data_IF_213795001757
#
_entry.id   IF_213795001757
#
_cell.length_a   1.000
_cell.length_b   1.000
_cell.length_c   1.000
_cell.angle_alpha   90.00
_cell.angle_beta   90.00
_cell.angle_gamma   90.00
#
_symmetry.space_group_name_H-M   'P 1'
#
loop_
_entity.id
_entity.type
_entity.pdbx_description
1 polymer ?
#
# COMPACT_ATOMS: atom_id res chain seq x y z
N UNK A 1 5.59 -17.30 -11.52
CA UNK A 1 5.93 -16.61 -10.10
C UNK A 1 6.88 -17.51 -9.44
N UNK A 2 7.38 -16.66 -8.85
CA UNK A 2 8.86 -16.54 -8.16
C UNK A 2 8.70 -17.22 -6.89
N UNK A 3 9.88 -18.90 -6.87
CA UNK A 3 9.71 -19.96 -6.06
C UNK A 3 10.13 -19.26 -4.65
N UNK A 4 10.76 -18.52 -4.35
CA UNK A 4 11.38 -18.15 -3.22
C UNK A 4 10.22 -16.80 -2.48
N UNK A 5 9.76 -16.06 -2.97
CA UNK A 5 8.44 -15.53 -2.98
C UNK A 5 7.61 -16.53 -2.57
N UNK A 6 7.19 -17.67 -3.32
CA UNK A 6 5.88 -18.51 -2.92
C UNK A 6 6.58 -19.61 -1.54
N UNK A 7 7.65 -19.61 -1.45
CA UNK A 7 7.97 -20.30 -0.46
C UNK A 7 7.89 -19.30 1.05
N UNK A 8 7.86 -17.87 0.85
CA UNK A 8 8.10 -17.03 1.83
C UNK A 8 6.84 -16.97 1.81
N UNK A 9 5.91 -16.46 1.25
CA UNK A 9 4.11 -17.09 1.42
C UNK A 9 3.41 -17.80 2.28
N UNK A 10 4.27 -19.04 1.85
CA UNK A 10 4.14 -20.57 2.81
C UNK A 10 4.61 -20.67 4.24
N UNK A 11 5.55 -19.85 4.31
CA UNK A 11 6.45 -19.92 5.30
C UNK A 11 7.26 -21.15 5.38
N UNK A 12 7.46 -21.46 4.12
CA UNK A 12 8.65 -22.42 3.71
C UNK A 12 10.30 -22.14 3.85
N UNK A 13 10.42 -22.77 4.79
CA UNK A 13 12.16 -22.41 5.17
C UNK A 13 13.24 -22.23 4.19
N UNK A 14 13.82 -21.47 3.63
CA UNK A 14 14.78 -21.14 2.47
C UNK A 14 16.11 -20.51 2.84
N UNK A 15 17.23 -20.85 2.78
CA UNK A 15 18.83 -20.40 2.62
C UNK A 15 18.72 -18.66 2.25
N UNK A 16 18.10 -18.79 0.88
CA UNK A 16 18.13 -17.24 0.52
C UNK A 16 16.43 -16.82 0.74
N UNK A 17 16.47 -15.72 1.22
CA UNK A 17 15.15 -14.90 0.97
C UNK A 17 14.86 -14.17 -0.30
N UNK A 18 13.60 -13.89 -0.54
CA UNK A 18 13.54 -12.96 -1.86
C UNK A 18 13.39 -11.83 -1.93
N UNK A 19 14.02 -11.17 -2.81
CA UNK A 19 14.33 -9.42 -2.65
C UNK A 19 13.42 -8.67 -3.46
N UNK A 20 12.59 -7.82 -2.88
CA UNK A 20 12.48 -6.50 -3.62
C UNK A 20 12.68 -5.55 -2.47
N UNK A 21 12.08 -4.44 -3.08
CA UNK A 21 12.42 -2.72 -2.45
C UNK A 21 10.88 -2.43 -2.34
N UNK A 22 10.04 -1.67 -1.65
CA UNK A 22 9.09 -1.24 -1.48
C UNK A 22 9.61 0.20 -2.92
N UNK A 23 10.37 1.01 -2.74
CA UNK A 23 10.68 1.83 -3.59
C UNK A 23 11.59 1.69 -4.68
N UNK A 24 11.75 0.31 -4.90
CA UNK A 24 12.88 -0.07 -6.12
C UNK A 24 12.81 1.30 -7.77
N UNK A 25 11.79 1.34 -8.15
CA UNK A 25 11.60 2.59 -9.16
C UNK A 25 11.55 3.62 -8.47
N UNK A 26 12.36 4.67 -8.76
CA UNK A 26 12.73 5.63 -8.09
C UNK A 26 13.49 7.26 -8.80
N UNK A 27 13.88 8.29 -7.77
CA UNK A 27 14.42 9.57 -8.49
C UNK A 27 15.92 9.17 -8.36
N UNK A 28 16.32 7.97 -8.03
CA UNK A 28 17.55 7.40 -7.80
C UNK A 28 18.24 6.52 -8.86
N UNK A 29 17.44 6.22 -9.61
CA UNK A 29 17.82 5.16 -10.59
C UNK A 29 17.34 5.45 -12.31
N UNK A 30 18.08 5.64 -13.17
CA UNK A 30 18.92 6.25 -14.40
C UNK A 30 17.56 5.89 -15.58
N UNK A 31 17.04 4.27 -15.30
CA UNK A 31 15.73 4.43 -16.26
C UNK A 31 14.55 5.40 -15.89
N UNK A 32 14.09 5.54 -14.57
CA UNK A 32 12.97 6.37 -13.82
C UNK A 32 13.49 7.85 -14.53
N UNK A 33 14.32 8.39 -14.33
CA UNK A 33 15.27 9.29 -14.53
C UNK A 33 14.72 9.63 -16.05
N UNK A 34 14.96 9.08 -16.94
CA UNK A 34 15.21 9.11 -18.60
C UNK A 34 13.31 9.29 -18.89
N UNK A 35 12.13 8.31 -18.10
CA UNK A 35 11.23 8.56 -18.45
C UNK A 35 10.37 9.77 -17.74
N UNK A 36 11.05 9.75 -16.46
CA UNK A 36 10.33 10.87 -15.98
C UNK A 36 10.90 12.55 -16.68
N UNK A 37 11.97 12.27 -17.44
CA UNK A 37 12.31 13.41 -18.24
C UNK A 37 11.57 13.72 -20.14
N UNK A 38 10.74 12.67 -19.88
CA UNK A 38 9.75 12.71 -20.89
C UNK A 38 7.90 12.71 -20.72
N UNK A 39 7.83 12.12 -19.79
CA UNK A 39 6.62 12.06 -18.72
C UNK A 39 6.47 12.72 -17.44
N UNK A 40 5.25 13.18 -17.52
CA UNK A 40 4.42 13.57 -16.05
C UNK A 40 4.54 12.30 -15.16
N UNK A 41 4.34 12.78 -13.53
CA UNK A 41 4.03 11.24 -12.34
C UNK A 41 3.14 11.27 -12.90
N UNK A 42 1.72 11.87 -12.79
CA UNK A 42 0.92 11.65 -13.16
C UNK A 42 0.26 10.36 -14.64
N UNK A 43 1.37 10.76 -15.85
CA UNK A 43 1.06 10.28 -16.66
C UNK A 43 1.52 8.70 -16.78
N UNK A 44 2.84 9.08 -16.54
CA UNK A 44 3.48 7.41 -15.71
C UNK A 44 2.71 6.37 -14.95
N UNK A 45 2.12 7.14 -13.79
CA UNK A 45 0.93 5.98 -13.33
C UNK A 45 -0.75 5.66 -13.97
N UNK A 46 -1.04 6.41 -14.92
CA UNK A 46 -2.46 6.45 -15.21
C UNK A 46 -2.29 5.81 -16.26
N UNK A 47 -1.12 5.52 -17.58
CA UNK A 47 -0.69 5.01 -18.50
C UNK A 47 -0.40 3.88 -17.97
N UNK A 48 -0.73 2.42 -18.24
CA UNK A 48 -0.62 0.94 -17.94
C UNK A 48 0.50 0.60 -18.53
N UNK A 49 0.83 1.15 -19.81
CA UNK A 49 2.04 0.76 -20.85
C UNK A 49 3.28 1.53 -19.94
N UNK A 50 3.33 2.68 -19.54
CA UNK A 50 4.33 3.45 -19.22
C UNK A 50 4.56 3.06 -17.63
N UNK A 51 3.77 2.54 -16.58
CA UNK A 51 3.33 1.87 -15.38
C UNK A 51 4.41 0.80 -15.22
N UNK A 52 4.11 0.33 -16.32
CA UNK A 52 4.21 -1.53 -16.87
C UNK A 52 5.99 -1.21 -16.98
N UNK A 53 6.16 -0.08 -18.05
CA UNK A 53 7.86 0.16 -17.95
C UNK A 53 8.82 0.65 -16.96
N UNK A 54 8.11 1.76 -16.15
CA UNK A 54 8.86 2.12 -14.96
C UNK A 54 8.63 0.63 -13.77
N UNK A 55 8.02 0.06 -14.14
CA UNK A 55 7.91 -1.45 -13.02
C UNK A 55 9.37 -2.33 -13.54
N UNK A 56 8.94 -2.53 -14.59
CA UNK A 56 10.37 -3.62 -15.10
C UNK A 56 11.63 -2.85 -15.19
N UNK A 57 12.13 -1.51 -15.27
CA UNK A 57 13.57 -1.04 -15.36
C UNK A 57 14.60 -1.84 -13.71
N UNK A 58 13.98 -1.77 -12.40
CA UNK A 58 14.38 -2.48 -11.52
C UNK A 58 14.72 -3.90 -11.20
N UNK A 59 14.14 -4.77 -12.25
CA UNK A 59 14.26 -5.89 -12.70
C UNK A 59 15.03 -5.99 -13.02
N UNK A 60 14.94 -5.38 -14.51
CA UNK A 60 16.32 -5.64 -15.84
C UNK A 60 17.72 -5.04 -14.88
N UNK A 61 17.61 -4.49 -14.30
CA UNK A 61 18.59 -3.80 -13.77
C UNK A 61 19.56 -4.34 -12.30
N UNK A 62 18.60 -4.93 -11.88
CA UNK A 62 18.95 -5.29 -10.35
C UNK A 62 18.35 -7.02 -10.30
N UNK A 63 17.64 -7.65 -11.12
CA UNK A 63 17.60 -8.99 -10.68
C UNK A 63 16.58 -9.15 -9.88
N UNK A 64 15.88 -8.29 -9.27
CA UNK A 64 15.16 -8.42 -7.70
C UNK A 64 13.88 -9.65 -8.24
N UNK A 65 13.80 -10.54 -7.35
CA UNK A 65 12.38 -11.47 -7.56
C UNK A 65 10.83 -11.50 -7.44
N UNK A 66 10.86 -10.39 -6.87
CA UNK A 66 9.38 -9.57 -7.12
C UNK A 66 9.00 -7.85 -7.52
N UNK A 67 8.27 -7.31 -8.72
CA UNK A 67 8.23 -6.37 -9.03
C UNK A 67 7.28 -5.69 -8.34
N UNK A 68 7.10 -4.70 -8.27
CA UNK A 68 5.73 -3.90 -7.65
C UNK A 68 5.14 -3.12 -8.91
N UNK A 69 4.07 -3.08 -8.52
CA UNK A 69 3.11 -1.90 -9.33
C UNK A 69 3.46 -0.34 -9.18
N UNK A 70 3.46 -0.19 -10.23
CA UNK A 70 4.01 1.68 -10.12
C UNK A 70 2.98 2.53 -10.15
N UNK A 71 2.21 3.02 -9.01
CA UNK A 71 1.38 3.48 -8.86
C UNK A 71 1.39 4.76 -7.59
N UNK A 72 0.36 5.21 -7.27
CA UNK A 72 0.69 6.01 -5.97
C UNK A 72 -0.60 6.07 -4.94
N UNK A 73 -0.23 6.14 -3.75
CA UNK A 73 -1.07 5.79 -2.47
C UNK A 73 -2.56 6.63 -2.35
N UNK A 74 -2.86 7.56 -3.07
CA UNK A 74 -3.50 8.73 -3.10
C UNK A 74 -4.86 8.68 -3.74
N UNK A 75 -4.63 7.70 -5.09
CA UNK A 75 -5.41 7.55 -6.34
C UNK A 75 -7.09 7.26 -5.29
N UNK A 76 -7.18 6.53 -4.42
CA UNK A 76 -8.44 6.19 -3.97
C UNK A 76 -8.80 7.46 -3.52
N UNK A 77 -8.24 8.71 -2.82
CA UNK A 77 -8.19 10.13 -2.38
C UNK A 77 -8.79 10.82 -3.38
N UNK A 78 -8.64 10.33 -4.70
CA UNK A 78 -8.28 11.45 -6.34
C UNK A 78 -10.18 10.78 -6.87
N UNK A 79 -9.99 9.78 -6.33
CA UNK A 79 -11.43 8.76 -6.71
C UNK A 79 -12.82 8.86 -6.41
N UNK A 80 -12.43 9.60 -5.07
CA UNK A 80 -13.46 9.87 -4.15
C UNK A 80 -13.74 11.15 -4.03
N UNK A 81 -12.39 12.10 -5.01
CA UNK A 81 -13.52 12.94 -5.51
C UNK A 81 -12.22 14.45 -4.84
N UNK A 82 -11.48 13.98 -4.16
CA UNK A 82 -10.70 15.10 -3.17
C UNK A 82 -10.20 15.61 -4.21
N UNK A 83 -9.46 15.68 -5.35
CA UNK A 83 -8.50 16.03 -6.52
C UNK A 83 -7.71 15.75 -6.36
N UNK A 84 -6.09 15.67 -7.47
CA UNK A 84 -4.75 15.10 -6.86
C UNK A 84 -4.17 15.33 -7.98
N UNK A 85 -2.78 16.51 -7.60
CA UNK A 85 -1.63 17.44 -8.26
C UNK A 85 -0.70 16.91 -7.78
N UNK A 86 0.34 16.43 -8.59
CA UNK A 86 1.71 17.00 -8.40
C UNK A 86 2.56 18.00 -8.68
N UNK A 87 2.94 18.71 -7.70
CA UNK A 87 3.49 20.04 -8.14
C UNK A 87 4.56 20.40 -6.94
N UNK A 88 5.68 20.10 -6.64
CA UNK A 88 6.28 18.79 -6.86
C UNK A 88 5.55 17.73 -6.03
N UNK A 89 5.04 18.04 -4.83
CA UNK A 89 4.66 17.06 -3.87
C UNK A 89 3.15 16.92 -4.43
N UNK A 90 2.53 15.71 -3.70
CA UNK A 90 1.16 15.51 -4.24
C UNK A 90 0.20 16.62 -2.67
N UNK A 91 -1.00 16.98 -3.66
CA UNK A 91 -1.61 17.98 -3.29
C UNK A 91 -2.95 17.53 -3.62
N UNK A 92 -3.97 17.80 -2.12
CA UNK A 92 -5.50 17.00 -2.64
C UNK A 92 -6.05 18.77 -3.15
N UNK A 93 -7.41 18.68 -3.97
CA UNK A 93 -7.84 20.29 -4.17
C UNK A 93 -8.69 20.67 -2.67
N UNK A 94 -8.98 19.88 -1.82
CA UNK A 94 -9.71 20.02 -0.31
C UNK A 94 -9.38 19.09 0.74
N UNK A 95 -9.25 19.53 1.76
CA UNK A 95 -8.91 18.66 3.17
C UNK A 95 -10.33 18.18 3.83
N UNK A 96 -10.95 17.12 4.06
CA UNK A 96 -11.24 16.39 4.72
C UNK A 96 -11.84 17.11 6.72
N UNK A 97 -13.12 17.46 6.46
CA UNK A 97 -13.66 17.97 8.06
C UNK A 97 -15.17 17.18 7.84
N UNK A 98 -15.34 17.94 9.11
CA UNK A 98 -16.92 16.79 9.27
C UNK A 98 -18.01 17.29 8.46
N UNK A 99 -18.05 18.69 8.27
CA UNK A 99 -18.90 19.36 6.89
C UNK A 99 -18.80 18.47 5.41
N UNK A 100 -17.79 18.21 5.10
CA UNK A 100 -17.39 17.71 3.65
C UNK A 100 -17.27 16.19 3.33
N UNK A 101 -17.21 15.60 4.20
CA UNK A 101 -17.25 14.05 4.53
C UNK A 101 -18.71 13.72 3.59
N UNK A 102 -19.91 14.25 3.51
CA UNK A 102 -20.54 13.96 2.84
C UNK A 102 -20.14 13.83 1.37
N UNK A 103 -19.45 15.00 0.62
CA UNK A 103 -19.16 14.68 -0.53
C UNK A 103 -18.32 14.54 -0.85
N UNK A 104 -17.54 12.76 -0.42
CA UNK A 104 -17.22 12.01 -0.96
C UNK A 104 -17.96 11.03 -1.77
N UNK A 105 -17.36 10.85 -2.45
CA UNK A 105 -17.91 9.87 -4.00
C UNK A 105 -18.19 8.65 -3.04
N UNK A 106 -18.85 7.61 -2.98
CA UNK A 106 -18.91 6.42 -3.04
C UNK A 106 -17.98 5.20 -3.71
N UNK A 107 -17.88 4.02 -3.42
CA UNK A 107 -17.17 3.34 -4.27
C UNK A 107 -17.65 2.94 -5.56
N UNK A 108 -19.42 2.94 -5.74
CA UNK A 108 -19.44 3.02 -7.13
C UNK A 108 -19.57 3.55 -8.10
N UNK A 109 -19.29 4.80 -8.01
CA UNK A 109 -19.09 6.00 -8.09
C UNK A 109 -17.32 6.20 -8.58
N UNK A 110 -16.95 6.04 -7.91
CA UNK A 110 -15.20 6.21 -7.34
C UNK A 110 -14.19 5.14 -8.37
N UNK A 111 -14.90 3.61 -8.01
CA UNK A 111 -14.28 2.63 -8.79
C UNK A 111 -13.85 3.08 -10.44
N UNK A 112 -14.76 3.01 -10.82
CA UNK A 112 -14.05 3.25 -12.34
C UNK A 112 -13.12 4.28 -12.62
N UNK A 113 -12.38 4.71 -11.63
CA UNK A 113 -11.42 6.24 -12.18
C UNK A 113 -10.52 5.18 -11.71
N UNK A 114 -10.10 3.90 -10.89
CA UNK A 114 -8.87 2.91 -10.12
C UNK A 114 -9.08 2.05 -10.92
N UNK A 115 -9.17 2.03 -12.68
CA UNK A 115 -9.41 0.72 -13.63
C UNK A 115 -8.06 0.63 -14.20
N UNK A 116 -7.50 1.99 -14.33
CA UNK A 116 -6.13 1.91 -14.78
C UNK A 116 -4.77 1.36 -14.03
N UNK A 117 -4.73 0.76 -12.76
CA UNK A 117 -4.19 0.18 -11.51
C UNK A 117 -4.21 -1.60 -12.28
N UNK A 118 -5.63 -1.45 -12.67
CA UNK A 118 -5.81 -3.35 -13.15
C UNK A 118 -4.91 -3.38 -14.68
N UNK A 119 -4.89 -2.08 -15.59
CA UNK A 119 -4.53 -2.75 -16.60
C UNK A 119 -3.03 -2.69 -16.12
N UNK A 120 -3.09 -1.71 -15.28
CA UNK A 120 -1.19 -1.51 -15.24
C UNK A 120 -0.47 -2.95 -15.02
N UNK A 121 -0.89 -3.46 -13.89
CA UNK A 121 -0.63 -4.88 -13.49
C UNK A 121 -0.85 -6.37 -14.40
N UNK A 122 -1.81 -5.82 -15.00
CA UNK A 122 -1.93 -7.15 -16.61
C UNK A 122 -0.61 -6.51 -17.29
N UNK A 123 -0.32 -5.13 -17.89
CA UNK A 123 0.58 -4.94 -18.30
C UNK A 123 1.79 -5.45 -17.77
N UNK A 124 1.92 -4.76 -16.74
CA UNK A 124 3.33 -5.63 -15.60
C UNK A 124 3.62 -7.32 -16.15
N UNK A 125 2.48 -8.04 -15.80
CA UNK A 125 2.76 -9.04 -15.87
C UNK A 125 3.27 -9.45 -17.17
N UNK A 126 2.28 -9.17 -18.38
CA UNK A 126 2.71 -9.47 -19.68
C UNK A 126 4.38 -9.58 -20.21
N UNK A 127 4.83 -8.35 -19.52
CA UNK A 127 6.12 -7.83 -20.08
C UNK A 127 6.99 -9.05 -18.96
N UNK A 128 6.71 -9.46 -17.32
CA UNK A 128 7.52 -9.56 -16.33
C UNK A 128 7.49 -11.58 -16.71
N UNK A 129 9.25 -11.84 -16.11
CA UNK A 129 9.60 -13.15 -16.70
C UNK A 129 8.77 -14.42 -16.01
N UNK A 130 8.32 -15.38 -16.41
CA UNK A 130 7.49 -16.09 -15.71
C UNK A 130 8.00 -16.91 -14.09
N UNK A 131 9.81 -16.25 -13.85
CA UNK A 131 10.22 -16.66 -12.39
C UNK A 131 10.14 -15.66 -11.85
N UNK A 132 9.52 -14.76 -12.11
CA UNK A 132 9.52 -13.44 -11.13
C UNK A 132 8.11 -13.05 -10.76
N UNK A 133 7.74 -12.61 -9.17
CA UNK A 133 6.47 -12.23 -8.40
C UNK A 133 6.07 -10.70 -8.93
N UNK A 134 4.86 -10.11 -8.93
CA UNK A 134 4.20 -9.46 -8.75
C UNK A 134 3.12 -8.95 -7.77
N UNK A 135 3.59 -7.69 -7.40
CA UNK A 135 2.61 -7.55 -5.82
C UNK A 135 1.99 -5.99 -6.46
N UNK A 136 0.90 -5.96 -5.88
CA UNK A 136 0.40 -4.58 -5.65
C UNK A 136 0.16 -4.09 -4.89
N UNK A 137 -0.39 -2.87 -4.40
CA UNK A 137 -0.32 -1.88 -3.20
C UNK A 137 -1.72 -1.31 -3.36
N UNK A 138 -1.92 -0.37 -2.07
CA UNK A 138 -2.88 0.89 -1.40
C UNK A 138 -2.64 1.07 -0.31
N UNK A 139 -2.83 2.58 -0.17
CA UNK A 139 -2.64 2.98 1.51
C UNK A 139 -3.47 2.35 2.21
N UNK A 140 -2.70 2.57 3.35
CA UNK A 140 -3.38 2.13 4.33
C UNK A 140 -4.80 3.06 4.94
N UNK A 141 -5.43 2.13 5.47
CA UNK A 141 -6.65 3.53 6.23
C UNK A 141 -6.47 4.31 7.06
N UNK A 142 -5.28 4.17 7.94
CA UNK A 142 -4.82 5.36 8.61
C UNK A 142 -3.82 6.53 7.93
N UNK A 143 -3.41 5.80 6.99
CA UNK A 143 -2.10 7.35 5.94
C UNK A 143 -2.79 7.99 5.20
N UNK A 144 -4.06 6.95 4.52
CA UNK A 144 -5.12 7.49 3.80
C UNK A 144 -6.04 9.08 4.60
N UNK A 145 -6.45 8.67 5.32
CA UNK A 145 -6.85 9.41 6.55
C UNK A 145 -6.03 10.80 7.00
N UNK A 146 -4.97 10.03 6.70
CA UNK A 146 -3.28 11.34 7.29
C UNK A 146 -3.84 12.19 6.26
N UNK A 147 -3.62 11.99 5.02
CA UNK A 147 -3.53 12.82 3.54
C UNK A 147 -4.73 13.32 3.52
N UNK A 148 -6.14 13.07 3.94
CA UNK A 148 -7.16 13.53 3.35
C UNK A 148 -7.42 14.47 4.25
N UNK A 149 -6.73 15.06 5.90
CA UNK A 149 -7.42 15.64 6.42
C UNK A 149 -6.17 16.98 6.54
N UNK A 150 -4.75 16.11 6.20
CA UNK A 150 -3.42 17.44 6.49
C UNK A 150 -3.10 17.62 5.21
N UNK A 151 -3.48 16.93 4.02
CA UNK A 151 -2.51 17.16 2.47
C UNK A 151 -0.95 16.40 2.29
N UNK A 152 -0.69 16.80 3.92
CA UNK A 152 0.92 15.69 3.55
C UNK A 152 0.58 15.04 5.11
N UNK A 153 1.77 14.10 5.06
CA UNK A 153 2.79 13.74 5.98
C UNK A 153 3.60 14.44 6.69
N UNK A 154 3.58 15.48 7.37
CA UNK A 154 4.69 16.38 7.54
C UNK A 154 4.11 16.49 9.18
N UNK A 155 4.97 16.85 10.14
CA UNK A 155 4.91 17.28 11.23
C UNK A 155 4.39 16.22 12.43
N UNK A 156 3.95 16.84 13.55
CA UNK A 156 2.69 15.88 14.52
C UNK A 156 1.60 15.46 14.17
N UNK A 157 1.23 15.70 12.74
CA UNK A 157 0.19 14.99 12.12
C UNK A 157 -1.19 15.23 13.42
N UNK A 158 -1.34 16.98 13.74
CA UNK A 158 -1.71 17.21 14.50
C UNK A 158 -3.13 17.37 14.19
N UNK A 159 -3.64 17.81 13.04
CA UNK A 159 -4.67 17.81 12.75
C UNK A 159 -5.85 16.37 12.72
N UNK A 160 -4.95 15.66 12.13
CA UNK A 160 -5.47 13.75 12.43
C UNK A 160 -5.81 13.94 13.16
N UNK A 161 -4.59 13.88 14.20
CA UNK A 161 -5.05 13.38 15.76
C UNK A 161 -6.51 14.00 16.64
N UNK A 162 -6.59 15.10 15.92
CA UNK A 162 -7.58 15.95 16.47
C UNK A 162 -9.32 15.74 15.57
N UNK A 163 -8.94 15.28 14.55
CA UNK A 163 -9.98 14.60 13.86
C UNK A 163 -10.46 13.39 13.94
N UNK A 164 -9.80 12.68 15.08
CA UNK A 164 -9.68 11.55 15.12
C UNK A 164 -11.22 10.55 15.01
N UNK A 165 -11.90 11.55 15.85
CA UNK A 165 -13.49 11.00 15.67
C UNK A 165 -14.02 10.49 14.23
N UNK A 166 -13.40 11.41 12.91
CA UNK A 166 -13.98 11.27 11.52
C UNK A 166 -13.61 10.22 11.09
N UNK A 167 -12.75 9.20 11.57
CA UNK A 167 -11.91 8.38 11.36
C UNK A 167 -12.75 7.00 11.07
N UNK A 168 -13.67 6.55 12.04
CA UNK A 168 -14.32 5.68 11.66
C UNK A 168 -15.27 5.80 10.50
N UNK A 169 -16.45 7.19 10.22
CA UNK A 169 -17.51 7.60 9.33
C UNK A 169 -16.77 7.81 8.06
N UNK A 170 -15.33 8.05 7.67
CA UNK A 170 -14.48 8.53 6.89
C UNK A 170 -14.20 6.65 6.36
N UNK A 171 -13.49 5.83 7.30
CA UNK A 171 -13.38 4.08 6.78
C UNK A 171 -14.62 3.45 6.15
N UNK A 172 -15.84 4.01 6.69
CA UNK A 172 -17.65 3.54 6.22
C UNK A 172 -17.74 3.84 4.68
N UNK A 173 -17.30 4.50 4.35
CA UNK A 173 -16.86 4.98 2.80
C UNK A 173 -15.87 5.05 1.90
N UNK A 174 -14.09 4.98 2.71
CA UNK A 174 -12.90 4.42 1.78
C UNK A 174 -13.01 2.99 1.86
N UNK A 175 -13.38 2.05 2.72
CA UNK A 175 -12.96 0.79 2.82
C UNK A 175 -13.83 -0.09 1.80
N UNK A 176 -14.78 0.30 1.52
CA UNK A 176 -15.66 -0.41 0.45
C UNK A 176 -14.69 -0.08 -1.36
N UNK A 177 -14.33 0.92 -1.67
CA UNK A 177 -13.19 1.22 -2.60
C UNK A 177 -12.46 0.61 -2.37
N UNK A 178 -11.67 0.58 -1.69
CA UNK A 178 -10.35 -0.15 -1.05
C UNK A 178 -10.27 -1.44 -1.18
N UNK A 179 -11.87 -2.25 -0.71
CA UNK A 179 -11.80 -3.46 -1.49
C UNK A 179 -11.85 -3.90 -2.94
N UNK A 180 -12.88 -3.21 -3.76
CA UNK A 180 -12.44 -3.22 -4.95
C UNK A 180 -11.14 -2.97 -5.96
N UNK A 181 -10.83 -1.58 -5.19
CA UNK A 181 -8.94 -1.62 -5.72
C UNK A 181 -8.07 -2.91 -5.53
N UNK A 182 -8.46 -3.07 -4.11
CA UNK A 182 -7.24 -4.48 -4.14
C UNK A 182 -8.01 -5.45 -4.82
N UNK A 183 -9.50 -5.73 -5.33
CA UNK A 183 -9.77 -6.95 -6.27
C UNK A 183 -9.13 -6.52 -7.42
N UNK A 184 -9.12 -5.38 -7.82
CA UNK A 184 -8.66 -4.89 -9.51
C UNK A 184 -7.53 -5.73 -9.71
N UNK A 185 -6.43 -4.97 -8.74
CA UNK A 185 -5.07 -5.34 -8.63
C UNK A 185 -4.96 -7.01 -8.61
N UNK A 186 -5.48 -7.76 -7.79
CA UNK A 186 -5.34 -8.79 -7.91
C UNK A 186 -6.25 -9.73 -9.14
N UNK A 187 -7.07 -9.36 -9.88
CA UNK A 187 -7.65 -9.31 -10.87
C UNK A 187 -6.48 -9.25 -12.33
N UNK A 188 -5.82 -7.78 -12.34
CA UNK A 188 -4.69 -7.73 -12.83
C UNK A 188 -3.56 -9.13 -13.06
N UNK A 189 -3.56 -9.84 -11.79
CA UNK A 189 -2.42 -10.66 -11.77
C UNK A 189 -1.18 -10.26 -10.77
N UNK A 190 -1.81 -9.23 -9.84
CA UNK A 190 -0.93 -9.28 -8.76
C UNK A 190 -1.10 -10.61 -7.42
N UNK A 191 -0.06 -11.15 -7.13
CA UNK A 191 -0.24 -12.20 -6.17
C UNK A 191 -0.81 -11.88 -5.31
N UNK A 192 -0.21 -10.89 -4.10
CA UNK A 192 -0.87 -10.08 -2.86
C UNK A 192 -0.58 -8.57 -3.53
N UNK A 193 -1.48 -7.95 -2.24
CA UNK A 193 -1.26 -6.23 -2.25
C UNK A 193 -0.95 -6.35 -0.97
N UNK A 194 -0.09 -5.21 -0.81
CA UNK A 194 0.77 -4.39 0.26
C UNK A 194 -0.55 -3.14 1.04
N UNK A 195 -0.56 -3.31 1.94
CA UNK A 195 -1.49 -2.25 2.62
C UNK A 195 -0.37 -1.52 3.26
N UNK A 196 0.27 -0.22 2.72
CA UNK A 196 1.14 0.76 3.01
C UNK A 196 1.04 1.94 4.29
N UNK A 197 0.97 1.67 5.68
CA UNK A 197 0.15 2.45 6.59
C UNK A 197 1.45 3.43 6.85
N UNK A 198 2.15 4.26 6.70
CA UNK A 198 2.86 5.05 6.94
C UNK A 198 2.89 6.33 8.10
N UNK A 199 1.67 6.55 8.41
CA UNK A 199 1.16 7.31 9.14
C UNK A 199 1.01 6.25 11.17
N UNK A 200 1.09 4.65 11.22
CA UNK A 200 0.53 3.95 12.02
C UNK A 200 1.35 4.32 13.42
N UNK A 201 2.46 4.27 13.19
CA UNK A 201 3.41 4.76 14.21
C UNK A 201 3.32 6.26 15.26
N UNK A 202 2.49 7.01 14.44
CA UNK A 202 1.95 8.32 14.54
C UNK A 202 1.11 8.48 15.99
N UNK A 203 0.10 7.41 15.84
CA UNK A 203 -0.84 7.18 17.16
C UNK A 203 0.06 6.19 18.69
N UNK A 204 -0.44 6.54 19.65
CA UNK A 204 -0.18 5.72 20.59
C UNK A 204 -0.46 4.09 20.64
N UNK A 205 0.09 3.27 20.98
CA UNK A 205 -0.60 1.87 20.81
C UNK A 205 -2.14 1.39 20.79
N UNK A 206 -2.57 2.05 21.94
CA UNK A 206 -4.13 1.87 22.26
C UNK A 206 -5.00 2.64 21.42
N UNK A 207 -4.76 4.18 21.15
CA UNK A 207 -5.58 4.74 20.19
C UNK A 207 -5.62 3.36 18.39
N UNK A 208 -4.24 3.37 18.40
CA UNK A 208 -4.10 2.73 17.21
C UNK A 208 -4.82 1.36 16.81
N UNK A 209 -5.08 0.20 18.50
CA UNK A 209 -5.66 -0.57 18.63
C UNK A 209 -6.71 -0.69 18.27
N UNK A 210 -7.23 0.55 19.17
CA UNK A 210 -8.95 0.91 19.32
C UNK A 210 -9.79 1.65 18.12
N UNK A 211 -9.09 2.17 17.06
CA UNK A 211 -9.56 3.02 15.87
C UNK A 211 -8.92 1.96 14.53
N UNK A 212 -7.67 1.48 14.31
CA UNK A 212 -7.07 1.26 12.89
C UNK A 212 -7.15 -0.23 12.98
N UNK A 213 -7.18 -0.60 13.66
CA UNK A 213 -7.05 -2.52 13.84
C UNK A 213 -8.12 -2.90 13.33
N UNK A 214 -9.81 -2.61 13.62
CA UNK A 214 -10.73 -2.72 13.42
C UNK A 214 -11.35 -2.72 11.69
N UNK A 215 -10.45 -1.29 10.91
CA UNK A 215 -10.52 -1.14 9.60
C UNK A 215 -9.77 -2.19 9.11
N UNK A 216 -8.46 -2.58 9.59
CA UNK A 216 -7.18 -3.68 9.34
C UNK A 216 -7.68 -5.14 9.47
N UNK A 217 -8.93 -5.11 9.97
CA UNK A 217 -9.36 -6.65 10.50
C UNK A 217 -10.28 -6.91 9.16
N UNK A 218 -11.32 -5.64 8.67
CA UNK A 218 -12.13 -6.10 7.81
C UNK A 218 -11.59 -5.99 6.20
N UNK A 219 -10.60 -5.63 6.01
CA UNK A 219 -9.69 -5.90 4.93
C UNK A 219 -9.38 -7.30 4.78
N UNK A 220 -7.98 -7.70 5.57
CA UNK A 220 -7.97 -8.86 6.09
C UNK A 220 -9.24 -10.24 5.58
N UNK A 221 -9.95 -9.93 6.35
CA UNK A 221 -11.39 -10.59 6.75
C UNK A 221 -11.64 -11.13 5.09
N UNK A 222 -12.02 -9.88 4.18
CA UNK A 222 -12.53 -9.81 3.00
C UNK A 222 -11.28 -10.45 2.08
N UNK A 223 -10.07 -10.40 2.15
CA UNK A 223 -8.92 -11.11 1.67
C UNK A 223 -7.47 -11.60 2.06
N UNK A 224 -8.15 -12.81 2.47
CA UNK A 224 -7.20 -13.93 3.38
C UNK A 224 -5.95 -14.60 2.80
N UNK A 225 -5.05 -13.87 3.58
CA UNK A 225 -3.29 -14.36 2.80
C UNK A 225 -3.68 -14.08 1.51
N UNK A 226 -3.91 -12.57 1.14
CA UNK A 226 -3.83 -12.29 -0.23
C UNK A 226 -3.19 -10.47 0.24
N UNK A 227 -3.12 -10.64 1.45
CA UNK A 227 -2.51 -9.00 2.22
C UNK A 227 -1.03 -9.09 2.88
N UNK A 228 -0.09 -7.99 2.34
CA UNK A 228 0.42 -7.63 3.13
C UNK A 228 0.60 -6.02 4.05
N UNK A 229 0.92 -6.38 5.32
CA UNK A 229 0.98 -5.00 5.97
C UNK A 229 1.88 -4.27 6.06
N UNK A 230 2.49 -3.27 5.93
CA UNK A 230 3.64 -2.54 6.64
C UNK A 230 2.90 -1.42 6.96
N UNK A 231 3.42 -1.44 8.30
CA UNK A 231 3.35 -0.30 9.40
C UNK A 231 4.29 0.63 9.71
N UNK A 232 4.64 1.28 9.23
CA UNK A 232 5.68 2.47 9.68
C UNK A 232 5.89 2.95 10.82
N UNK A 233 7.07 2.85 12.05
CA UNK A 233 6.85 3.33 13.06
C UNK A 233 6.28 2.90 14.32
N UNK A 234 5.74 1.53 13.81
CA UNK A 234 5.08 1.10 15.06
C UNK A 234 6.02 0.24 16.19
N UNK A 235 5.74 -0.05 17.23
CA UNK A 235 6.34 -0.71 18.80
C UNK A 235 5.75 -1.87 19.10
N UNK A 236 6.16 -3.17 19.39
CA UNK A 236 5.51 -4.12 19.56
C UNK A 236 4.51 -4.24 20.57
N UNK A 237 3.79 -3.27 20.92
CA UNK A 237 2.55 -2.76 21.57
C UNK A 237 1.36 -2.72 20.78
N UNK A 238 2.24 -1.81 19.12
CA UNK A 238 0.75 -1.61 18.25
C UNK A 238 0.66 -3.40 17.66
N UNK A 239 0.93 -4.26 17.97
CA UNK A 239 0.94 -5.48 17.13
C UNK A 239 0.55 -6.38 18.09
N UNK A 240 0.08 -6.71 19.16
CA UNK A 240 -0.70 -6.88 20.44
C UNK A 240 -2.00 -7.65 19.57
N UNK A 241 -2.59 -7.56 18.68
CA UNK A 241 -3.62 -8.36 18.11
C UNK A 241 -3.80 -9.36 17.48
N UNK A 242 -4.32 -10.33 17.47
CA UNK A 242 -4.60 -11.46 17.32
C UNK A 242 -4.18 -11.50 15.84
N UNK A 243 -4.80 -10.23 14.82
CA UNK A 243 -4.60 -10.00 13.37
C UNK A 243 -2.87 -9.86 13.31
N UNK A 244 -1.84 -9.86 14.22
CA UNK A 244 -0.88 -9.46 14.01
C UNK A 244 0.12 -10.90 14.05
N UNK A 245 -0.82 -12.28 14.94
CA UNK A 245 -0.36 -13.05 15.39
C UNK A 245 0.29 -14.12 14.68
N UNK A 246 0.24 -15.71 15.42
CA UNK A 246 0.45 -16.90 13.88
C UNK A 246 -0.48 -17.23 13.38
N UNK A 247 -1.35 -16.85 13.28
CA UNK A 247 -2.59 -16.73 12.71
C UNK A 247 -3.11 -15.85 11.96
N UNK A 248 -2.18 -15.10 11.70
CA UNK A 248 -2.77 -13.81 11.24
C UNK A 248 -3.46 -13.74 9.46
N UNK A 249 -4.63 -13.22 9.43
CA UNK A 249 -4.86 -13.38 7.73
C UNK A 249 -4.35 -12.35 7.25
N UNK A 250 -3.51 -11.62 7.41
CA UNK A 250 -2.58 -11.12 6.28
C UNK A 250 -1.18 -12.46 6.03
N UNK A 251 -0.79 -12.23 4.47
CA UNK A 251 0.21 -12.95 3.87
C UNK A 251 1.76 -12.86 4.58
N UNK A 252 1.67 -11.44 5.06
CA UNK A 252 3.19 -10.89 5.71
C UNK A 252 2.89 -9.69 6.42
N UNK A 253 3.78 -9.42 7.38
CA UNK A 253 3.93 -8.08 8.12
C UNK A 253 4.86 -7.58 7.54
N UNK A 254 5.25 -6.43 7.40
CA UNK A 254 6.26 -5.36 6.59
C UNK A 254 6.88 -4.38 8.34
N UNK A 255 8.22 -5.07 8.31
CA UNK A 255 8.77 -4.18 9.47
C UNK A 255 9.68 -3.33 8.98
N UNK A 256 9.68 -1.77 9.97
CA UNK A 256 10.80 -0.15 9.57
C UNK A 256 12.06 -0.87 10.14
N UNK A 257 13.61 -0.20 9.87
CA UNK A 257 14.68 -0.15 10.10
C UNK A 257 15.00 -0.26 11.80
N UNK A 258 13.52 0.23 12.75
CA UNK A 258 13.64 0.40 13.85
C UNK A 258 13.66 -1.07 14.67
N UNK A 259 12.90 -2.39 13.98
CA UNK A 259 12.90 -3.54 14.50
C UNK A 259 14.33 -4.35 14.62
N UNK A 260 14.06 -4.98 15.44
CA UNK A 260 15.88 -6.27 15.26
C UNK A 260 14.71 -7.53 14.42
N UNK A 261 15.17 -7.98 13.59
CA UNK A 261 14.77 -9.06 12.73
C UNK A 261 14.48 -9.90 13.52
N UNK A 262 15.64 -10.20 15.11
CA UNK A 262 15.42 -12.08 15.60
C UNK A 262 13.76 -11.54 16.09
N UNK A 263 13.83 -10.12 16.40
CA UNK A 263 12.40 -10.01 17.43
C UNK A 263 10.97 -10.43 16.69
N UNK A 264 11.21 -9.75 15.75
CA UNK A 264 10.51 -9.68 14.62
C UNK A 264 9.61 -10.95 14.27
N UNK A 265 10.66 -11.72 13.86
CA UNK A 265 10.89 -13.21 13.29
C UNK A 265 10.33 -14.12 15.03
N UNK A 266 10.48 -14.20 16.01
CA UNK A 266 10.24 -14.51 17.19
C UNK A 266 8.98 -14.39 17.59
N UNK A 267 8.21 -13.01 17.26
CA UNK A 267 7.15 -12.42 17.90
C UNK A 267 6.29 -12.07 16.93
N UNK A 268 6.53 -12.99 15.43
CA UNK A 268 5.44 -12.30 14.54
C UNK A 268 5.84 -13.52 13.61
N UNK A 269 5.97 -14.68 13.91
CA UNK A 269 6.39 -16.44 12.96
C UNK A 269 5.51 -16.28 11.85
N UNK A 270 4.16 -14.98 11.71
CA UNK A 270 3.67 -15.41 10.31
C UNK A 270 3.82 -14.12 9.59
N UNK A 271 5.32 -13.47 9.48
CA UNK A 271 5.23 -12.63 8.41
C UNK A 271 6.44 -12.81 7.98
N UNK A 272 6.39 -12.28 6.70
CA UNK A 272 8.01 -11.83 5.95
C UNK A 272 8.04 -10.26 6.44
N UNK A 273 9.81 -10.19 6.71
CA UNK A 273 10.10 -8.87 7.05
C UNK A 273 10.94 -8.15 5.98
N UNK A 274 10.55 -6.90 5.66
CA UNK A 274 10.77 -5.89 4.78
C UNK A 274 12.13 -5.30 5.41
#
# INVERSE_FOLDING_TARGET
MNVRFQNALKRIPQAVPPVWFMRQAGRYHKHYQALRAKHSFMEMCKDPKLAAEVAMGPIEDFDFDVAILFSDLLFPLEAMGMGLKYDPAPQLGWHLTEENLKDLKRWDEAKPALEFQKQAVIETRKRLPESKSLIGFVGGPLTLFTYAVEGAHKGGLEKSKRSLPLFKPFCEILLPLLKENIQLQLEGGAEIVMLFDTAAGELSPRVYLENVVPALKELAQAFPKKLGYYAKGVLPAHLRDELFGEDSLFAGLGFDHRWDLRDAFRDHRGGFVQ
#
